data_IF_508427233507
#
_entry.id   IF_508427233507
#
_cell.length_a   1.000
_cell.length_b   1.000
_cell.length_c   1.000
_cell.angle_alpha   90.00
_cell.angle_beta   90.00
_cell.angle_gamma   90.00
#
_symmetry.space_group_name_H-M   'P 1'
#
loop_
_entity.id
_entity.type
_entity.pdbx_description
1 polymer ?
#
# COMPACT_ATOMS: atom_id res chain seq x y z
N UNK A 1 -15.40 -0.90 -18.69
CA UNK A 1 -14.46 -0.40 -18.54
C UNK A 1 -13.19 -0.99 -18.48
N UNK A 2 -12.74 -0.94 -19.51
CA UNK A 2 -11.12 -1.49 -19.84
C UNK A 2 -10.66 -2.57 -18.62
N UNK A 3 -10.81 -3.87 -18.40
CA UNK A 3 -9.40 -4.83 -17.95
C UNK A 3 -8.87 -5.10 -19.23
N UNK A 4 -7.38 -4.68 -19.24
CA UNK A 4 -6.10 -4.45 -20.29
C UNK A 4 -6.62 -5.94 -21.03
N UNK A 5 -7.00 -5.86 -22.41
CA UNK A 5 -6.06 -6.55 -23.38
C UNK A 5 -4.35 -7.09 -23.16
N UNK A 6 -4.07 -8.21 -22.40
CA UNK A 6 -3.14 -8.86 -22.77
C UNK A 6 -2.67 -9.68 -23.94
N UNK A 7 -2.43 -9.38 -24.98
CA UNK A 7 -2.15 -9.71 -26.30
C UNK A 7 -2.92 -11.49 -26.55
N UNK A 8 -3.78 -11.57 -26.33
CA UNK A 8 -4.25 -12.94 -26.84
C UNK A 8 -3.64 -13.25 -28.38
N UNK A 9 -2.11 -13.68 -28.42
CA UNK A 9 -1.91 -13.59 -30.21
C UNK A 9 -3.00 -14.36 -30.27
N UNK A 10 -3.44 -14.53 -31.37
CA UNK A 10 -4.39 -15.07 -32.11
C UNK A 10 -4.03 -16.41 -33.00
N UNK A 11 -2.88 -17.10 -32.50
CA UNK A 11 -2.24 -18.76 -32.72
C UNK A 11 -2.94 -19.07 -32.27
N UNK A 12 -3.21 -20.50 -32.19
CA UNK A 12 -3.64 -21.26 -31.45
C UNK A 12 -3.08 -21.77 -30.82
N UNK A 13 -2.03 -21.25 -29.87
CA UNK A 13 -1.02 -22.20 -29.24
C UNK A 13 -0.97 -22.01 -27.49
N UNK A 14 -0.75 -22.90 -26.47
CA UNK A 14 -0.63 -23.04 -25.18
C UNK A 14 0.42 -21.81 -24.78
N UNK A 15 1.16 -21.79 -25.69
CA UNK A 15 2.63 -21.07 -25.05
C UNK A 15 3.34 -19.97 -26.34
N UNK A 16 3.68 -19.04 -25.50
CA UNK A 16 4.54 -18.00 -26.67
C UNK A 16 5.69 -17.84 -26.58
N UNK A 17 6.31 -16.70 -27.36
CA UNK A 17 7.79 -16.38 -27.72
C UNK A 17 8.76 -16.32 -26.19
N UNK A 18 7.92 -15.78 -25.10
CA UNK A 18 8.30 -15.97 -23.98
C UNK A 18 9.06 -17.11 -23.16
N UNK A 19 7.65 -18.16 -23.28
CA UNK A 19 8.07 -19.57 -22.47
C UNK A 19 9.23 -20.23 -23.51
N UNK A 20 9.11 -19.80 -24.97
CA UNK A 20 10.28 -20.83 -25.79
C UNK A 20 11.72 -20.09 -25.35
N UNK A 21 11.96 -19.00 -25.48
CA UNK A 21 13.24 -18.20 -24.90
C UNK A 21 13.38 -18.99 -23.54
N UNK A 22 12.56 -18.92 -22.33
CA UNK A 22 12.83 -19.74 -21.11
C UNK A 22 13.62 -21.07 -21.18
N UNK A 23 12.63 -21.57 -22.21
CA UNK A 23 12.84 -23.66 -22.46
C UNK A 23 14.24 -23.35 -22.86
N UNK A 24 14.61 -22.73 -24.08
CA UNK A 24 15.83 -22.36 -24.48
C UNK A 24 16.82 -21.93 -23.68
N UNK A 25 16.48 -21.20 -22.86
CA UNK A 25 18.09 -21.08 -22.16
C UNK A 25 18.17 -21.90 -20.53
N UNK A 26 17.21 -22.69 -20.47
CA UNK A 26 17.72 -23.53 -19.23
C UNK A 26 18.30 -25.03 -19.79
N UNK A 27 18.13 -25.07 -21.20
CA UNK A 27 18.76 -26.96 -21.57
C UNK A 27 20.28 -26.56 -21.53
N UNK A 28 20.62 -27.78 -20.84
CA UNK A 28 22.18 -28.17 -20.91
C UNK A 28 22.28 -28.65 -22.10
N UNK A 29 23.44 -28.83 -22.44
CA UNK A 29 24.05 -29.59 -23.81
C UNK A 29 24.22 -31.46 -23.31
N UNK A 30 24.00 -31.96 -22.15
CA UNK A 30 24.06 -32.89 -21.82
C UNK A 30 21.91 -33.66 -21.99
N UNK A 31 21.57 -32.44 -21.74
CA UNK A 31 19.96 -32.59 -22.29
C UNK A 31 19.34 -32.73 -23.19
N UNK A 32 20.44 -32.03 -24.34
CA UNK A 32 19.60 -31.29 -25.53
C UNK A 32 19.77 -32.53 -26.49
N UNK A 33 20.85 -33.23 -26.19
CA UNK A 33 21.08 -34.57 -27.68
C UNK A 33 20.58 -36.10 -27.14
N UNK A 34 19.12 -35.85 -25.89
CA UNK A 34 17.95 -36.58 -25.81
C UNK A 34 17.32 -36.52 -26.66
N UNK A 35 16.74 -37.80 -27.23
CA UNK A 35 15.49 -38.32 -28.52
C UNK A 35 14.17 -37.13 -27.70
N UNK A 36 13.38 -36.78 -28.21
CA UNK A 36 12.29 -36.08 -27.38
C UNK A 36 11.25 -37.16 -27.63
N UNK A 37 11.25 -37.95 -27.88
CA UNK A 37 10.72 -39.56 -27.78
C UNK A 37 10.73 -39.48 -26.69
N UNK A 38 12.13 -39.81 -26.14
CA UNK A 38 12.18 -40.74 -24.99
C UNK A 38 12.28 -39.81 -23.71
N UNK A 39 12.33 -38.46 -23.55
CA UNK A 39 12.18 -37.44 -22.84
C UNK A 39 10.35 -37.47 -22.69
N UNK A 40 9.76 -37.48 -23.90
CA UNK A 40 8.11 -37.56 -23.43
C UNK A 40 7.73 -38.56 -22.54
N UNK A 41 8.31 -39.96 -23.43
CA UNK A 41 7.95 -41.13 -22.57
C UNK A 41 8.41 -41.27 -21.03
N UNK A 42 9.57 -40.44 -20.82
CA UNK A 42 9.77 -40.10 -19.16
C UNK A 42 9.32 -39.35 -18.70
N UNK A 43 8.99 -38.32 -19.19
CA UNK A 43 7.77 -37.44 -18.70
C UNK A 43 6.21 -37.50 -18.55
N UNK A 44 5.93 -38.94 -19.13
CA UNK A 44 4.28 -38.84 -19.32
C UNK A 44 4.01 -38.55 -20.39
N UNK A 45 4.79 -37.78 -20.90
CA UNK A 45 3.70 -36.60 -22.50
C UNK A 45 3.40 -37.85 -23.55
N UNK A 46 2.74 -37.01 -24.43
CA UNK A 46 2.26 -37.76 -25.66
C UNK A 46 3.65 -37.45 -26.16
N UNK A 47 3.50 -38.99 -27.19
CA UNK A 47 4.88 -39.80 -27.96
C UNK A 47 5.32 -38.08 -29.50
N UNK A 48 6.36 -37.97 -29.28
CA UNK A 48 6.93 -36.80 -30.22
C UNK A 48 6.57 -37.57 -31.59
N UNK A 49 5.48 -36.46 -32.40
CA UNK A 49 5.34 -37.16 -33.51
C UNK A 49 5.76 -37.07 -34.88
N UNK A 50 7.28 -36.55 -34.88
CA UNK A 50 7.95 -36.73 -35.80
C UNK A 50 9.46 -37.97 -35.97
N UNK A 51 9.12 -38.49 -37.16
CA UNK A 51 10.75 -39.73 -36.72
C UNK A 51 11.52 -39.71 -37.48
N UNK A 52 12.94 -39.99 -36.41
CA UNK A 52 13.71 -39.92 -37.26
C UNK A 52 15.09 -39.63 -35.77
N UNK A 53 16.31 -40.16 -36.33
CA UNK A 53 17.19 -40.40 -35.40
C UNK A 53 18.16 -39.43 -34.70
N UNK A 54 17.75 -38.03 -35.17
CA UNK A 54 18.14 -36.96 -34.80
C UNK A 54 16.83 -35.82 -34.89
N UNK A 55 16.11 -36.31 -34.20
CA UNK A 55 14.99 -35.86 -33.23
C UNK A 55 14.95 -35.50 -31.93
N UNK A 56 15.92 -34.61 -31.46
CA UNK A 56 16.91 -34.47 -30.01
C UNK A 56 16.47 -32.33 -30.02
N UNK A 57 16.65 -32.31 -28.81
CA UNK A 57 15.96 -30.95 -28.22
C UNK A 57 17.00 -29.73 -29.31
N UNK A 58 18.32 -30.34 -29.21
CA UNK A 58 19.30 -29.59 -29.83
C UNK A 58 18.95 -29.08 -30.88
N UNK A 59 18.49 -29.64 -31.80
CA UNK A 59 17.46 -29.56 -33.46
C UNK A 59 16.92 -28.27 -33.50
N UNK A 60 16.35 -28.14 -32.01
CA UNK A 60 15.02 -27.14 -32.08
C UNK A 60 15.52 -25.64 -31.64
N UNK A 61 16.28 -25.86 -30.28
CA UNK A 61 16.79 -24.72 -29.34
C UNK A 61 17.29 -23.69 -29.93
N UNK A 62 18.22 -23.45 -31.12
CA UNK A 62 18.84 -23.07 -32.06
C UNK A 62 18.11 -21.74 -32.50
N UNK A 63 17.00 -22.40 -32.91
CA UNK A 63 15.65 -21.52 -33.44
C UNK A 63 15.16 -20.47 -32.91
N UNK A 64 15.10 -19.24 -33.32
CA UNK A 64 14.34 -18.32 -32.92
C UNK A 64 12.75 -18.17 -32.45
N UNK A 65 11.67 -17.95 -32.02
CA UNK A 65 10.43 -18.36 -31.77
C UNK A 65 9.70 -17.91 -33.41
N UNK A 66 9.89 -17.40 -34.29
CA UNK A 66 9.42 -17.10 -34.94
C UNK A 66 10.00 -18.17 -36.34
N UNK A 67 11.37 -18.33 -36.39
CA UNK A 67 11.98 -19.43 -37.68
C UNK A 67 11.18 -20.57 -36.96
N UNK A 68 11.00 -20.95 -35.71
CA UNK A 68 10.42 -22.12 -35.19
C UNK A 68 9.68 -22.65 -35.75
N UNK A 69 7.98 -21.74 -35.86
CA UNK A 69 6.74 -21.31 -36.50
C UNK A 69 7.18 -22.03 -38.44
N UNK A 70 8.70 -21.61 -38.93
CA UNK A 70 8.74 -21.53 -40.01
C UNK A 70 9.12 -23.01 -40.38
N UNK A 71 9.69 -23.71 -39.65
CA UNK A 71 10.36 -25.28 -39.40
C UNK A 71 9.06 -26.32 -39.91
N UNK A 72 9.33 -26.97 -41.46
CA UNK A 72 8.82 -28.14 -42.29
C UNK A 72 8.56 -29.41 -40.70
N UNK A 73 7.40 -30.27 -40.41
CA UNK A 73 6.79 -30.73 -39.97
C UNK A 73 6.25 -29.83 -38.66
N UNK A 74 6.83 -28.61 -38.15
CA UNK A 74 6.63 -28.13 -37.25
C UNK A 74 5.24 -26.66 -37.65
N UNK A 75 5.41 -26.04 -38.95
CA UNK A 75 4.56 -25.22 -39.33
C UNK A 75 2.79 -26.04 -39.79
N UNK A 76 3.25 -27.53 -39.70
CA UNK A 76 1.96 -28.25 -39.94
C UNK A 76 0.98 -28.38 -39.09
N UNK A 77 1.18 -28.20 -37.99
CA UNK A 77 0.22 -28.41 -36.50
C UNK A 77 1.06 -27.35 -35.53
N UNK A 78 0.45 -27.08 -35.04
CA UNK A 78 0.26 -25.62 -33.97
C UNK A 78 0.79 -25.92 -32.69
N UNK A 79 -0.02 -27.25 -32.32
CA UNK A 79 -0.01 -28.21 -31.40
C UNK A 79 1.37 -28.94 -30.98
N UNK A 80 2.45 -29.17 -32.05
CA UNK A 80 3.79 -29.83 -31.63
C UNK A 80 4.32 -28.67 -31.59
N UNK A 81 4.71 -27.40 -31.59
CA UNK A 81 5.62 -25.96 -30.63
C UNK A 81 5.30 -26.66 -29.44
N UNK A 82 3.48 -26.63 -28.78
CA UNK A 82 2.88 -26.74 -27.83
C UNK A 82 3.38 -27.71 -26.81
N UNK A 83 3.70 -29.17 -27.86
CA UNK A 83 4.10 -30.18 -27.08
C UNK A 83 5.72 -29.97 -27.09
N UNK A 84 6.44 -29.44 -27.89
CA UNK A 84 7.71 -29.36 -27.69
C UNK A 84 8.06 -28.60 -26.19
N UNK A 85 7.58 -27.18 -25.80
CA UNK A 85 8.05 -26.79 -25.46
C UNK A 85 7.35 -27.08 -23.79
N UNK A 86 6.21 -28.28 -24.10
CA UNK A 86 6.34 -28.94 -23.14
C UNK A 86 6.96 -29.85 -22.37
N UNK A 87 7.56 -30.50 -23.43
CA UNK A 87 8.67 -31.97 -23.24
C UNK A 87 10.02 -31.22 -22.52
N UNK A 88 10.13 -29.81 -22.81
CA UNK A 88 11.43 -29.04 -22.89
C UNK A 88 11.52 -28.91 -21.35
N UNK A 89 10.31 -28.45 -20.93
CA UNK A 89 9.94 -27.70 -19.48
C UNK A 89 9.72 -28.97 -18.22
N UNK A 90 9.38 -29.97 -18.77
CA UNK A 90 9.21 -31.16 -18.04
C UNK A 90 10.82 -31.63 -17.66
N UNK A 91 11.11 -31.56 -18.43
CA UNK A 91 12.73 -32.14 -18.88
C UNK A 91 13.56 -31.41 -18.05
N UNK A 92 13.40 -29.91 -17.84
CA UNK A 92 14.20 -29.01 -17.20
C UNK A 92 13.94 -29.05 -15.52
N UNK A 93 12.77 -28.97 -15.36
CA UNK A 93 11.86 -29.21 -14.10
C UNK A 93 12.00 -30.64 -13.40
N UNK A 94 12.47 -31.78 -14.27
CA UNK A 94 13.20 -33.22 -13.26
C UNK A 94 14.59 -32.92 -12.97
N UNK A 95 15.49 -32.68 -13.80
CA UNK A 95 17.16 -32.37 -13.96
C UNK A 95 17.35 -31.02 -12.55
N UNK A 96 16.32 -29.77 -12.83
CA UNK A 96 16.50 -28.95 -11.26
C UNK A 96 14.81 -28.83 -10.70
N UNK A 97 14.76 -29.88 -9.96
CA UNK A 97 13.25 -29.82 -9.10
C UNK A 97 13.10 -28.54 -8.26
N UNK A 98 14.01 -27.83 -7.86
CA UNK A 98 14.15 -26.94 -7.38
C UNK A 98 14.16 -25.68 -7.17
N UNK A 99 14.35 -25.36 -9.08
CA UNK A 99 14.41 -24.57 -9.91
C UNK A 99 13.49 -22.97 -9.44
N UNK A 100 12.11 -23.53 -9.72
CA UNK A 100 10.73 -23.09 -9.18
C UNK A 100 10.81 -22.41 -8.26
N UNK A 101 11.21 -23.00 -6.74
CA UNK A 101 11.48 -22.53 -5.66
C UNK A 101 12.29 -21.67 -5.70
N UNK A 102 13.81 -21.39 -6.10
CA UNK A 102 14.42 -20.83 -5.93
C UNK A 102 14.49 -19.46 -6.73
N UNK A 103 13.56 -19.78 -7.84
CA UNK A 103 13.16 -18.19 -8.54
C UNK A 103 12.40 -17.28 -7.79
N UNK A 104 11.19 -18.62 -7.20
CA UNK A 104 10.44 -17.88 -6.25
C UNK A 104 10.94 -16.57 -5.10
N UNK A 105 11.77 -17.22 -4.55
CA UNK A 105 12.87 -17.16 -3.08
C UNK A 105 13.23 -15.67 -3.31
N UNK A 106 13.86 -15.94 -4.99
CA UNK A 106 14.40 -14.68 -5.23
C UNK A 106 13.89 -13.55 -5.80
N UNK A 107 12.59 -13.78 -6.54
CA UNK A 107 11.53 -12.93 -6.61
C UNK A 107 11.28 -11.96 -5.26
N UNK A 108 11.01 -13.07 -4.46
CA UNK A 108 10.10 -12.37 -3.09
C UNK A 108 11.89 -11.66 -2.31
N UNK A 109 12.68 -12.13 -1.89
CA UNK A 109 14.10 -11.38 -1.66
C UNK A 109 14.35 -10.02 -2.40
N UNK A 110 14.33 -9.91 -3.63
CA UNK A 110 14.66 -9.02 -4.39
C UNK A 110 13.45 -7.53 -3.55
N UNK A 111 12.26 -8.45 -3.94
CA UNK A 111 11.22 -7.18 -3.20
C UNK A 111 11.12 -6.59 -1.98
N UNK A 112 12.16 -7.44 -1.03
CA UNK A 112 12.32 -6.68 0.13
C UNK A 112 13.03 -5.74 0.01
N UNK A 113 13.88 -6.34 -0.41
CA UNK A 113 15.15 -5.22 -0.51
C UNK A 113 14.70 -3.97 -1.56
N UNK A 114 13.82 -4.39 -1.74
CA UNK A 114 12.92 -2.91 -2.91
C UNK A 114 11.96 -1.92 -1.77
N UNK A 115 11.06 -2.55 -0.66
CA UNK A 115 10.73 -1.47 0.06
C UNK A 115 11.63 -1.13 1.30
N UNK A 116 12.21 -2.00 1.54
CA UNK A 116 13.13 -1.33 2.28
C UNK A 116 14.27 -0.36 2.06
N UNK A 117 14.61 -0.57 0.92
CA UNK A 117 15.04 0.50 0.10
C UNK A 117 14.21 2.28 -0.13
N UNK A 118 13.33 1.82 -0.33
CA UNK A 118 12.37 2.76 -0.64
C UNK A 118 11.67 3.62 1.02
N UNK A 119 11.52 2.92 1.95
CA UNK A 119 11.18 3.49 3.32
C UNK A 119 12.54 4.18 3.33
N UNK A 120 13.93 4.13 3.52
CA UNK A 120 15.34 4.31 3.65
C UNK A 120 15.03 5.70 3.10
N UNK A 121 15.28 5.93 1.77
CA UNK A 121 15.30 6.43 0.57
C UNK A 121 14.37 7.58 0.89
N UNK A 122 13.34 7.41 1.70
CA UNK A 122 12.24 8.58 1.70
C UNK A 122 12.53 9.00 3.78
N UNK A 123 13.42 8.40 4.14
CA UNK A 123 13.78 8.70 5.87
C UNK A 123 12.13 7.85 6.27
N UNK A 124 11.64 7.12 5.83
CA UNK A 124 10.63 6.79 6.89
C UNK A 124 11.19 5.61 7.68
N UNK A 125 10.49 5.85 8.92
CA UNK A 125 11.27 4.87 10.01
C UNK A 125 9.82 3.65 9.95
N UNK A 126 11.04 2.61 9.99
CA UNK A 126 10.45 1.42 9.73
C UNK A 126 10.00 0.81 10.99
N UNK A 127 10.24 1.29 12.14
CA UNK A 127 9.12 0.99 13.56
C UNK A 127 7.91 2.02 13.66
N UNK A 128 7.45 2.62 12.38
CA UNK A 128 6.13 3.59 12.87
C UNK A 128 5.29 2.71 12.53
N UNK A 129 4.67 2.98 14.12
CA UNK A 129 2.91 1.72 14.34
C UNK A 129 1.92 1.78 12.87
N UNK A 130 1.42 1.05 12.33
CA UNK A 130 0.34 0.68 11.40
C UNK A 130 -0.86 1.01 11.78
N UNK A 131 -1.08 1.34 13.48
CA UNK A 131 -2.25 2.07 14.09
C UNK A 131 -2.46 3.29 13.82
N UNK A 132 -1.27 3.97 13.65
CA UNK A 132 -1.20 5.21 13.51
C UNK A 132 -1.38 5.75 11.74
N UNK A 133 -1.85 4.68 11.04
CA UNK A 133 -1.36 4.62 9.55
C UNK A 133 -3.02 4.86 8.81
N UNK A 134 -3.02 5.96 8.03
CA UNK A 134 -4.68 6.16 7.46
C UNK A 134 -5.21 4.76 6.98
N UNK A 135 -5.06 3.36 7.28
CA UNK A 135 -5.66 2.34 6.81
C UNK A 135 -6.94 1.98 7.74
N UNK A 136 -7.75 1.57 7.23
CA UNK A 136 -9.42 0.89 7.78
C UNK A 136 -8.72 0.23 8.64
N UNK A 137 -9.80 0.65 9.93
CA UNK A 137 -10.01 -0.39 11.20
C UNK A 137 -9.93 -2.02 11.29
N UNK A 138 -10.52 -2.60 9.69
CA UNK A 138 -10.56 -3.53 9.57
C UNK A 138 -9.04 -4.18 9.29
N UNK A 139 -8.66 -3.21 8.27
CA UNK A 139 -7.11 -3.81 7.88
C UNK A 139 -6.12 -3.83 9.24
N UNK A 140 -6.08 -2.56 9.74
CA UNK A 140 -5.50 -2.52 11.15
C UNK A 140 -5.64 -3.74 11.93
N UNK A 141 -6.86 -4.19 11.95
CA UNK A 141 -7.33 -5.34 12.95
C UNK A 141 -6.99 -6.58 12.60
N UNK A 142 -6.51 -6.67 11.38
CA UNK A 142 -6.31 -7.77 10.53
C UNK A 142 -4.86 -7.86 10.48
N UNK A 143 -4.09 -6.97 10.72
CA UNK A 143 -2.78 -6.59 10.62
C UNK A 143 -2.00 -6.68 12.15
N UNK A 144 -3.00 -6.66 12.74
CA UNK A 144 -2.63 -6.77 14.56
C UNK A 144 -2.86 -8.27 14.60
N UNK A 145 -4.26 -8.84 14.19
CA UNK A 145 -3.78 -10.58 14.17
C UNK A 145 -3.09 -11.42 13.43
N UNK A 146 -2.67 -10.95 12.74
CA UNK A 146 -1.04 -11.60 12.00
C UNK A 146 0.02 -11.05 13.02
N UNK A 147 0.14 -10.34 13.93
CA UNK A 147 1.22 -9.79 14.69
C UNK A 147 2.17 -8.96 13.70
N UNK A 148 1.24 -8.08 13.06
CA UNK A 148 1.88 -7.53 12.00
C UNK A 148 1.67 -5.45 12.43
N UNK A 149 2.48 -5.02 13.66
CA UNK A 149 2.20 -3.44 14.15
C UNK A 149 2.96 -2.54 13.42
N UNK A 150 4.34 -2.76 12.97
CA UNK A 150 5.10 -1.93 12.42
C UNK A 150 5.34 -1.94 10.71
N UNK A 151 5.85 -0.87 10.30
CA UNK A 151 6.08 -0.69 8.57
C UNK A 151 7.17 -1.93 8.22
N UNK A 152 8.05 -1.83 9.07
CA UNK A 152 9.09 -3.20 8.91
C UNK A 152 8.44 -4.55 8.72
N UNK A 153 7.35 -4.93 9.67
CA UNK A 153 6.74 -5.78 9.79
C UNK A 153 5.75 -6.14 8.86
N UNK A 154 4.74 -5.20 8.08
CA UNK A 154 4.11 -4.82 7.03
C UNK A 154 4.89 -5.19 5.76
N UNK A 155 6.04 -4.23 5.46
CA UNK A 155 7.09 -5.09 4.28
C UNK A 155 7.14 -6.67 4.19
N UNK A 156 7.96 -7.17 5.59
CA UNK A 156 7.86 -8.45 5.62
C UNK A 156 7.03 -9.52 5.67
N UNK A 157 5.75 -9.37 5.72
CA UNK A 157 4.50 -9.79 5.71
C UNK A 157 4.03 -9.83 4.42
N UNK A 158 4.45 -8.94 3.64
CA UNK A 158 3.90 -8.46 2.18
C UNK A 158 4.73 -9.84 1.48
N UNK A 159 5.51 -10.38 1.60
CA UNK A 159 6.64 -11.40 0.93
C UNK A 159 6.16 -12.71 1.50
N UNK A 160 5.68 -13.32 2.50
CA UNK A 160 4.86 -14.01 2.43
C UNK A 160 3.55 -14.40 2.58
N UNK A 161 2.93 -13.46 1.73
CA UNK A 161 1.33 -13.51 1.42
C UNK A 161 1.73 -14.43 0.30
N UNK A 162 0.48 -15.63 0.77
CA UNK A 162 0.17 -16.36 -0.45
C UNK A 162 -0.57 -15.71 -1.67
N UNK A 163 -0.99 -15.97 -2.55
CA UNK A 163 -1.81 -15.23 -3.55
C UNK A 163 -3.35 -15.16 -3.52
N UNK A 164 -3.28 -16.56 -2.40
CA UNK A 164 -4.90 -16.69 -2.17
C UNK A 164 -4.95 -15.63 -0.74
N UNK A 165 -4.64 -14.80 -0.31
CA UNK A 165 -4.60 -14.55 1.12
C UNK A 165 -5.43 -13.15 0.05
N UNK A 166 -7.01 -13.10 0.49
CA UNK A 166 -7.91 -11.98 0.72
C UNK A 166 -7.41 -10.88 1.80
N UNK A 167 -6.58 -9.69 1.02
CA UNK A 167 -5.82 -8.68 1.59
C UNK A 167 -7.01 -7.65 0.82
N UNK A 168 -7.63 -6.58 2.06
CA UNK A 168 -8.21 -5.50 2.26
C UNK A 168 -7.63 -4.62 1.09
N UNK A 169 -8.50 -4.03 -0.34
CA UNK A 169 -8.07 -2.60 -0.81
C UNK A 169 -7.04 -2.18 -0.77
N UNK A 170 -7.03 -0.99 1.19
CA UNK A 170 -6.31 -0.26 1.38
C UNK A 170 -5.16 -1.25 1.81
N UNK A 171 -4.80 -2.09 2.75
CA UNK A 171 -3.55 -3.06 2.37
C UNK A 171 -3.06 -3.21 0.85
N UNK A 172 -3.33 -3.25 0.16
CA UNK A 172 -2.38 -3.31 -1.16
C UNK A 172 -2.81 -2.12 -1.97
N UNK A 173 -3.46 -1.13 -1.25
CA UNK A 173 -3.13 0.16 -1.75
C UNK A 173 -1.66 0.45 -1.05
N UNK A 174 -1.25 0.62 0.27
CA UNK A 174 -0.36 1.35 0.59
C UNK A 174 0.97 0.13 0.26
N UNK A 175 0.75 -1.26 0.44
CA UNK A 175 2.05 -2.10 -0.47
C UNK A 175 2.42 -1.36 -1.62
N UNK A 176 1.61 -1.02 -2.86
CA UNK A 176 1.42 -0.91 -4.42
C UNK A 176 2.52 0.55 -4.14
N UNK A 177 1.96 1.35 -3.32
CA UNK A 177 2.68 2.76 -3.17
C UNK A 177 4.01 2.38 -2.67
N UNK A 178 4.43 1.97 -1.50
CA UNK A 178 5.44 1.52 -1.10
C UNK A 178 6.59 0.97 -2.50
N UNK A 179 5.83 -0.36 -3.00
CA UNK A 179 6.73 -0.84 -3.71
C UNK A 179 7.08 0.06 -5.06
N UNK A 180 6.14 0.93 -5.34
CA UNK A 180 6.16 1.83 -6.78
C UNK A 180 7.73 3.01 -6.18
N UNK A 181 7.23 3.55 -4.85
CA UNK A 181 7.92 4.70 -4.41
C UNK A 181 7.08 5.74 -4.79
N UNK A 182 6.01 5.39 -5.12
CA UNK A 182 4.83 6.73 -5.35
C UNK A 182 4.12 7.08 -4.13
N UNK A 183 4.81 8.48 -3.95
CA UNK A 183 5.11 9.84 -2.89
C UNK A 183 3.24 10.00 -2.58
N UNK A 184 2.36 10.35 -3.84
CA UNK A 184 1.49 10.37 -3.49
C UNK A 184 0.26 9.18 -2.85
N UNK A 185 0.71 8.09 -3.33
CA UNK A 185 0.04 6.93 -2.67
C UNK A 185 0.42 6.85 -1.28
N UNK A 186 1.74 7.01 -1.25
CA UNK A 186 2.31 6.60 0.66
C UNK A 186 1.53 7.75 1.37
N UNK A 187 1.65 9.11 0.60
CA UNK A 187 1.10 10.17 1.84
C UNK A 187 -0.80 10.31 1.94
N UNK A 188 -1.44 9.05 1.12
CA UNK A 188 -2.61 8.84 1.76
C UNK A 188 -2.94 8.20 2.70
N UNK A 189 -1.79 7.09 3.37
CA UNK A 189 -2.17 6.05 4.10
C UNK A 189 -0.72 6.74 5.17
N UNK A 190 0.41 7.61 5.06
CA UNK A 190 1.18 7.61 5.59
C UNK A 190 1.44 8.76 6.12
N UNK A 191 2.09 9.57 7.28
CA UNK A 191 1.98 10.95 7.63
C UNK A 191 3.31 11.69 6.94
N UNK A 192 2.73 11.17 5.46
CA UNK A 192 4.21 12.00 4.45
C UNK A 192 4.27 12.99 3.39
N UNK A 193 4.94 14.01 4.00
CA UNK A 193 4.68 14.84 2.44
C UNK A 193 5.29 14.54 1.00
N UNK A 194 4.97 14.56 0.42
CA UNK A 194 5.59 14.52 -1.37
C UNK A 194 6.47 15.96 -1.47
N UNK A 195 7.43 15.10 -1.44
CA UNK A 195 9.07 16.03 -2.29
C UNK A 195 9.72 16.31 -0.83
N UNK A 196 9.04 16.12 0.60
CA UNK A 196 9.99 15.98 1.77
C UNK A 196 10.25 14.54 1.95
N UNK A 197 11.39 14.72 3.49
CA UNK A 197 12.33 13.33 4.30
C UNK A 197 11.25 12.78 5.26
N UNK A 198 10.88 11.97 5.70
CA UNK A 198 10.50 11.68 7.05
C UNK A 198 9.10 11.70 7.23
N UNK A 199 8.74 11.22 8.48
CA UNK A 199 7.34 11.64 8.53
C UNK A 199 6.78 13.03 9.50
N UNK A 200 5.98 13.42 9.27
CA UNK A 200 5.57 14.36 10.29
C UNK A 200 4.38 15.30 10.43
N UNK A 201 3.97 15.75 11.52
CA UNK A 201 3.27 15.57 12.82
C UNK A 201 1.74 15.91 12.13
N UNK A 202 2.12 17.32 11.31
CA UNK A 202 0.60 17.95 10.53
C UNK A 202 0.12 17.10 9.58
N UNK A 203 0.54 16.09 9.14
CA UNK A 203 0.11 15.02 7.75
C UNK A 203 -1.02 14.21 9.13
N UNK A 204 0.14 13.48 9.98
CA UNK A 204 -0.67 12.64 11.18
C UNK A 204 -1.74 13.08 11.80
N UNK A 205 -1.81 14.43 12.31
CA UNK A 205 -3.40 14.47 12.39
C UNK A 205 -4.35 14.89 11.22
N UNK A 206 -3.80 15.22 10.20
CA UNK A 206 -3.93 15.35 9.20
C UNK A 206 -5.08 13.91 8.84
N UNK A 207 -4.21 12.57 8.75
CA UNK A 207 -4.92 11.64 8.69
C UNK A 207 -5.92 11.28 9.62
N UNK A 208 -6.31 11.84 11.11
CA UNK A 208 -6.66 11.55 12.08
C UNK A 208 -8.14 12.22 11.71
N UNK A 209 -7.97 13.21 11.15
CA UNK A 209 -9.16 14.08 10.81
C UNK A 209 -9.82 13.64 9.29
N UNK A 210 -8.77 12.77 8.85
CA UNK A 210 -9.49 12.37 7.14
C UNK A 210 -10.80 10.58 7.71
N UNK A 211 -10.55 10.54 9.18
CA UNK A 211 -11.70 9.09 9.78
C UNK A 211 -13.07 9.84 10.34
N UNK A 212 -12.80 11.42 10.56
CA UNK A 212 -14.28 12.10 10.81
C UNK A 212 -15.58 11.90 9.94
N UNK A 213 -16.39 11.69 9.77
CA UNK A 213 -17.94 11.40 8.97
C UNK A 213 -17.61 12.71 8.84
N UNK A 214 -18.62 13.14 7.88
CA UNK A 214 -18.66 14.70 7.83
C UNK A 214 -19.70 15.17 8.63
N UNK A 215 -20.79 14.87 9.02
CA UNK A 215 -21.52 15.13 10.28
C UNK A 215 -20.95 15.82 11.21
N UNK A 216 -19.55 14.68 11.80
CA UNK A 216 -18.51 15.12 12.33
C UNK A 216 -17.75 16.43 12.30
N UNK A 217 -17.61 16.27 11.00
CA UNK A 217 -16.38 17.25 10.27
C UNK A 217 -17.68 18.99 10.41
N UNK A 218 -18.55 18.59 9.94
CA UNK A 218 -19.23 20.16 9.51
C UNK A 218 -19.81 20.49 11.32
N UNK A 219 -20.07 19.64 12.64
CA UNK A 219 -20.59 19.84 13.37
C UNK A 219 -19.43 20.71 14.83
N UNK A 220 -17.59 19.73 13.94
CA UNK A 220 -16.59 21.06 14.75
C UNK A 220 -16.63 21.84 14.38
N UNK A 221 -16.54 22.08 12.97
CA UNK A 221 -16.50 23.55 12.10
C UNK A 221 -17.10 24.95 12.83
N UNK A 222 -18.38 24.08 12.77
CA UNK A 222 -19.42 25.03 13.40
C UNK A 222 -19.10 25.68 14.66
N UNK A 223 -18.82 24.58 15.77
CA UNK A 223 -18.45 24.43 16.67
C UNK A 223 -17.30 25.65 17.28
N UNK A 224 -16.05 25.13 16.38
CA UNK A 224 -15.60 26.64 15.63
C UNK A 224 -15.63 27.94 15.65
N UNK A 225 -16.67 28.30 15.15
CA UNK A 225 -16.65 29.73 14.54
C UNK A 225 -16.93 29.51 13.10
N UNK A 226 -16.91 28.32 12.20
CA UNK A 226 -16.41 28.77 11.23
C UNK A 226 -17.80 28.63 10.42
N UNK A 227 -17.79 29.50 9.19
CA UNK A 227 -19.03 29.87 8.45
C UNK A 227 -19.25 28.61 7.46
N UNK A 228 -20.72 28.49 7.88
CA UNK A 228 -21.20 27.22 6.83
C UNK A 228 -21.77 27.77 6.55
N UNK A 229 -22.73 27.44 4.57
CA UNK A 229 -23.23 27.41 3.97
C UNK A 229 -24.61 26.32 4.58
N UNK A 230 -25.77 26.67 4.05
CA UNK A 230 -26.48 26.15 4.56
C UNK A 230 -26.78 24.33 4.50
N UNK A 231 -26.26 23.96 3.42
CA UNK A 231 -26.39 22.32 3.45
C UNK A 231 -25.30 21.77 4.23
N UNK A 232 -23.65 22.48 4.50
CA UNK A 232 -23.20 21.84 5.52
C UNK A 232 -23.47 22.14 6.68
N UNK A 233 -24.25 23.31 7.12
CA UNK A 233 -25.06 24.02 8.64
C UNK A 233 -25.96 22.63 8.82
N UNK A 234 -26.54 22.30 7.65
CA UNK A 234 -27.99 20.91 7.97
C UNK A 234 -26.98 19.64 8.38
N UNK A 235 -25.53 19.41 7.95
CA UNK A 235 -25.14 17.74 8.31
C UNK A 235 -24.46 18.55 9.58
N UNK A 236 -23.95 19.80 10.14
CA UNK A 236 -24.19 19.59 11.20
C UNK A 236 -24.95 19.36 12.64
N UNK A 237 -25.57 18.28 12.83
CA UNK A 237 -26.37 17.75 13.31
C UNK A 237 -26.09 17.01 14.79
N UNK A 238 -25.03 17.15 15.43
CA UNK A 238 -24.83 16.28 16.41
C UNK A 238 -25.17 17.14 17.60
N UNK A 239 -25.91 16.86 18.86
CA UNK A 239 -26.10 17.10 20.08
C UNK A 239 -24.51 17.75 20.72
N UNK A 240 -25.05 18.60 21.83
CA UNK A 240 -24.16 19.04 22.53
C UNK A 240 -23.08 18.07 23.58
N UNK A 241 -24.06 17.04 23.82
CA UNK A 241 -23.29 16.00 24.60
C UNK A 241 -22.63 14.93 23.53
N UNK A 242 -23.23 14.62 22.10
CA UNK A 242 -21.94 14.10 21.23
C UNK A 242 -20.71 14.73 20.41
N UNK A 243 -21.61 16.27 20.37
CA UNK A 243 -20.18 17.17 20.33
C UNK A 243 -18.79 16.86 21.81
N UNK A 244 -18.89 16.94 22.57
CA UNK A 244 -18.23 17.13 23.59
C UNK A 244 -17.27 15.76 23.25
N UNK A 245 -18.01 14.82 23.05
CA UNK A 245 -17.77 13.60 23.60
C UNK A 245 -16.98 12.86 21.93
N UNK A 246 -17.06 13.61 20.84
CA UNK A 246 -16.44 13.29 19.75
C UNK A 246 -14.97 14.53 19.89
N UNK A 247 -14.92 15.49 20.38
CA UNK A 247 -14.03 16.42 20.88
C UNK A 247 -13.12 15.80 21.92
N UNK A 248 -13.58 15.16 22.64
CA UNK A 248 -12.38 14.35 23.50
C UNK A 248 -12.09 13.10 22.99
N UNK A 249 -12.65 12.05 21.98
CA UNK A 249 -11.93 11.07 21.32
C UNK A 249 -10.87 11.66 20.38
N UNK A 250 -11.15 12.94 19.72
CA UNK A 250 -10.25 13.77 18.47
C UNK A 250 -8.87 13.93 19.44
N UNK A 251 -9.03 14.77 20.55
CA UNK A 251 -8.31 14.99 21.41
C UNK A 251 -7.32 13.99 21.62
N UNK A 252 -8.02 12.89 21.85
CA UNK A 252 -7.47 11.63 22.57
C UNK A 252 -6.15 11.15 21.35
N UNK A 253 -6.69 10.83 20.32
CA UNK A 253 -6.25 10.30 18.87
C UNK A 253 -5.30 11.57 18.49
N UNK A 254 -5.15 12.90 18.56
CA UNK A 254 -4.17 13.46 18.39
C UNK A 254 -3.27 13.69 19.53
N UNK A 255 -3.42 13.50 20.82
CA UNK A 255 -2.36 13.19 21.78
C UNK A 255 -1.58 12.19 22.02
N UNK A 256 -2.47 11.06 21.32
CA UNK A 256 -0.87 9.66 20.78
C UNK A 256 -0.53 9.81 19.66
N UNK A 257 -0.80 10.69 18.73
CA UNK A 257 0.13 11.07 17.83
C UNK A 257 1.45 12.24 18.14
N UNK A 258 0.45 13.22 19.17
CA UNK A 258 1.62 13.84 19.48
C UNK A 258 2.90 13.53 20.28
N UNK A 259 2.47 12.25 21.22
CA UNK A 259 3.28 11.19 21.75
C UNK A 259 4.43 10.68 21.04
N UNK A 260 3.90 9.99 19.83
CA UNK A 260 4.61 9.48 18.78
C UNK A 260 5.66 10.77 18.46
N UNK A 261 5.02 11.77 17.38
CA UNK A 261 5.91 12.81 17.26
C UNK A 261 6.64 13.42 18.42
N UNK A 262 6.86 13.18 19.34
CA UNK A 262 7.22 14.12 20.50
C UNK A 262 8.67 14.42 20.62
N UNK A 263 9.67 14.60 19.27
CA UNK A 263 10.54 15.44 18.84
C UNK A 263 10.00 16.72 18.07
N UNK A 264 9.10 16.70 17.49
CA UNK A 264 8.51 17.48 16.57
C UNK A 264 7.16 18.69 17.25
N UNK A 265 6.86 18.19 18.45
CA UNK A 265 6.04 18.79 19.08
C UNK A 265 6.48 19.74 19.97
N UNK A 266 8.03 20.21 20.34
CA UNK A 266 8.56 21.27 20.99
C UNK A 266 8.71 22.67 19.85
N UNK A 267 9.35 21.90 18.90
CA UNK A 267 9.77 22.82 17.38
C UNK A 267 8.01 23.60 16.78
N UNK A 268 6.87 22.61 17.00
CA UNK A 268 6.04 23.07 16.81
C UNK A 268 5.20 23.98 17.60
N UNK A 269 5.72 24.38 19.01
CA UNK A 269 5.43 24.73 20.19
C UNK A 269 6.23 26.17 20.02
N UNK A 270 7.00 26.09 19.55
CA UNK A 270 8.45 27.21 19.91
C UNK A 270 7.99 28.48 18.25
N UNK A 271 7.53 27.51 17.46
CA UNK A 271 7.15 27.80 16.14
C UNK A 271 5.77 29.09 16.34
N UNK A 272 4.77 28.92 17.43
CA UNK A 272 3.30 29.14 17.55
C UNK A 272 3.75 30.09 18.41
N UNK A 273 4.61 29.92 19.33
CA UNK A 273 5.21 31.12 20.50
C UNK A 273 5.85 32.28 19.52
N UNK A 274 6.71 32.19 18.75
CA UNK A 274 7.60 32.77 17.83
C UNK A 274 6.62 33.26 16.92
N UNK A 275 5.43 33.78 17.27
CA UNK A 275 4.45 33.88 16.33
C UNK A 275 3.78 33.44 14.97
N UNK A 276 4.42 32.52 14.67
CA UNK A 276 3.95 31.77 13.81
C UNK A 276 1.99 31.34 13.69
N UNK A 277 0.99 31.18 12.74
CA UNK A 277 0.23 30.76 13.19
C UNK A 277 -0.36 29.38 12.80
N UNK A 278 -1.06 28.90 13.92
CA UNK A 278 -1.18 26.90 13.61
C UNK A 278 -1.77 27.27 11.93
N UNK A 279 -2.54 27.88 11.71
CA UNK A 279 -3.29 27.78 10.27
C UNK A 279 -2.04 27.98 9.57
N UNK A 280 -0.62 28.64 9.40
CA UNK A 280 0.22 28.60 8.48
C UNK A 280 0.97 27.51 8.46
N UNK A 281 1.13 26.67 9.62
CA UNK A 281 1.28 25.47 10.02
C UNK A 281 0.47 24.45 9.20
N UNK A 282 -0.83 24.51 8.95
CA UNK A 282 -1.63 23.35 8.94
C UNK A 282 -2.10 23.39 7.41
N UNK A 283 -1.47 24.55 6.38
CA UNK A 283 -1.81 24.90 5.26
C UNK A 283 -1.20 23.58 4.34
N UNK A 284 -0.28 22.66 4.84
CA UNK A 284 0.35 21.56 4.14
C UNK A 284 -0.33 20.94 3.78
N UNK A 285 -1.62 20.63 4.46
CA UNK A 285 -2.97 19.57 4.19
C UNK A 285 -3.77 19.86 2.94
N UNK A 286 -3.77 21.06 2.52
CA UNK A 286 -4.21 21.18 1.45
C UNK A 286 -5.76 21.30 1.50
N UNK A 287 -6.48 21.67 2.37
CA UNK A 287 -7.79 21.41 2.74
C UNK A 287 -8.18 22.23 3.82
N UNK A 288 -9.01 23.36 3.29
CA UNK A 288 -9.16 24.45 4.43
C UNK A 288 -10.26 24.09 5.52
N UNK A 289 -10.80 23.07 5.67
CA UNK A 289 -11.77 22.46 6.84
C UNK A 289 -11.28 22.10 7.54
N UNK A 290 -10.38 20.91 7.01
CA UNK A 290 -9.35 20.08 7.70
C UNK A 290 -8.05 20.77 8.76
N UNK A 291 -7.58 22.16 7.64
CA UNK A 291 -6.94 22.90 8.39
C UNK A 291 -7.58 23.64 9.80
N UNK A 292 -8.83 24.53 9.22
CA UNK A 292 -8.94 24.50 10.46
C UNK A 292 -9.31 24.16 11.75
N UNK A 293 -10.05 22.28 11.74
CA UNK A 293 -9.98 21.90 13.01
C UNK A 293 -8.86 21.22 12.83
N UNK A 294 -7.88 21.46 12.62
CA UNK A 294 -6.69 21.02 12.72
C UNK A 294 -5.65 21.91 13.86
N UNK A 295 -5.80 22.75 13.39
CA UNK A 295 -5.29 24.05 14.07
C UNK A 295 -6.07 24.13 15.24
N UNK A 296 -7.47 24.25 15.29
CA UNK A 296 -7.93 24.28 16.23
C UNK A 296 -7.50 23.51 17.88
N UNK A 297 -7.99 21.89 17.23
CA UNK A 297 -7.14 20.95 18.71
C UNK A 297 -6.01 20.91 18.64
N UNK A 298 -4.60 21.45 17.81
CA UNK A 298 -3.66 21.74 18.32
C UNK A 298 -3.66 22.87 19.40
N UNK A 299 -4.16 23.87 19.07
CA UNK A 299 -3.77 24.88 19.90
C UNK A 299 -4.45 24.66 21.32
N UNK A 300 -5.81 23.59 21.11
CA UNK A 300 -6.12 23.05 22.46
C UNK A 300 -4.81 21.72 22.79
N UNK A 301 -4.69 21.41 22.37
CA UNK A 301 -3.64 20.87 22.88
C UNK A 301 -2.32 21.14 23.60
N UNK A 302 -1.73 22.10 22.67
CA UNK A 302 -0.93 23.26 23.42
C UNK A 302 -1.19 23.91 24.66
N UNK A 303 -2.55 24.25 24.80
CA UNK A 303 -2.79 24.93 25.86
C UNK A 303 -2.59 24.23 26.94
N UNK A 304 -3.14 22.48 26.73
CA UNK A 304 -3.28 22.17 27.81
C UNK A 304 -2.10 21.38 28.63
N UNK A 305 -0.87 21.21 27.74
CA UNK A 305 0.23 20.78 27.95
C UNK A 305 1.17 22.13 28.42
N UNK A 306 1.01 23.46 28.27
CA UNK A 306 1.32 24.64 28.87
C UNK A 306 0.87 25.06 30.23
N UNK A 307 -0.13 23.97 30.67
CA UNK A 307 -1.17 24.29 31.92
C UNK A 307 -1.85 25.22 32.06
N UNK A 308 -2.18 25.81 30.38
CA UNK A 308 -3.17 26.85 30.46
C UNK A 308 -4.83 26.72 30.75
N UNK A 309 -5.54 26.81 31.21
CA UNK A 309 -6.99 26.84 31.34
C UNK A 309 -7.67 27.04 29.48
N UNK A 310 -8.63 26.07 29.35
CA UNK A 310 -9.54 25.96 28.60
C UNK A 310 -10.40 27.18 28.70
N UNK A 311 -10.56 28.34 28.13
CA UNK A 311 -11.31 29.44 27.62
C UNK A 311 -12.63 28.86 26.95
N UNK A 312 -12.30 28.11 26.25
CA UNK A 312 -13.91 27.75 25.53
C UNK A 312 -15.22 27.16 26.01
N UNK A 313 -14.76 26.85 27.95
CA UNK A 313 -16.29 26.81 28.41
C UNK A 313 -17.11 27.96 28.06
N UNK A 314 -18.01 27.89 27.62
CA UNK A 314 -19.24 28.17 27.40
C UNK A 314 -19.42 29.65 28.67
N UNK A 315 -19.11 30.65 29.07
CA UNK A 315 -19.22 31.07 29.97
C UNK A 315 -20.16 30.92 30.57
N UNK A 316 -20.21 30.52 32.22
CA UNK A 316 -21.42 29.89 33.06
C UNK A 316 -21.82 31.16 33.41
N UNK A 317 -23.30 31.46 32.87
CA UNK A 317 -23.78 32.70 32.81
C UNK A 317 -24.07 32.87 34.43
N UNK A 318 -22.92 33.91 35.21
CA UNK A 318 -23.42 33.97 36.30
C UNK A 318 -24.02 34.51 36.81
N UNK A 319 -25.92 34.37 37.04
CA UNK A 319 -26.82 34.86 37.23
C UNK A 319 -26.56 36.21 37.22
N UNK A 320 -27.12 37.13 36.74
CA UNK A 320 -27.47 38.64 37.01
C UNK A 320 -28.52 39.03 37.93
N UNK A 321 -29.15 37.92 38.97
CA UNK A 321 -30.02 37.96 39.60
C UNK A 321 -29.03 37.59 41.21
N UNK A 322 -27.97 37.48 41.63
CA UNK A 322 -27.04 37.69 43.08
C UNK A 322 -27.06 38.86 43.34
N UNK A 323 -27.88 39.86 42.36
CA UNK A 323 -27.55 41.58 43.08
C UNK A 323 -28.79 42.46 43.52
N UNK A 324 -29.80 41.98 43.80
CA UNK A 324 -30.63 42.20 44.03
C UNK A 324 -31.73 42.04 45.32
N UNK A 325 -31.35 41.09 45.87
CA UNK A 325 -31.64 40.55 47.26
C UNK A 325 -30.51 40.51 48.32
N UNK A 326 -29.78 41.55 49.25
CA UNK A 326 -29.30 41.22 50.18
C UNK A 326 -29.63 42.50 51.24
N UNK A 327 -30.19 42.03 52.05
CA UNK A 327 -30.73 43.11 52.67
C UNK A 327 -30.20 42.46 53.98
#
# INVERSE_FOLDING_TARGET
MNSTMADADTTGHKYGKKDWDEVRSGMTPTMSEVRLKALAEESGLPDWPLRGKGEVASKYIDYTWEELHELHGLAESPERIDLLIEILRETIAFEDPFGDMVATVDAATKREDKIGRNLARFEIDKEFPLRFSGLSSETVDFCQAEDIRTLGQFADFSHRMAQNIVVGGDFKGLLTALTAADEQGIAHYLPFRPGHKGLHLPEAIGLVLNQLAENEKYTLLKRYGAKLGPVETAKANLNKEQTIQLEEVLMGKVMEQCHFFSKQVPELDEKVRSGVSLERIFMVLNDPEKEAIAARVTARYLKQRRGLADEDEPARKKGFFGRLFGR
#
